data_IF_420402827965
#
_entry.id   IF_420402827965
#
_cell.length_a   1.000
_cell.length_b   1.000
_cell.length_c   1.000
_cell.angle_alpha   90.00
_cell.angle_beta   90.00
_cell.angle_gamma   90.00
#
_symmetry.space_group_name_H-M   'P 1'
#
loop_
_entity.id
_entity.type
_entity.pdbx_description
1 polymer ?
#
# COMPACT_ATOMS: atom_id res chain seq x y z
N UNK A 1 42.63 6.88 32.36
CA UNK A 1 41.62 8.10 31.45
C UNK A 1 41.00 6.65 30.93
N UNK A 2 39.78 6.20 31.41
CA UNK A 2 39.26 5.83 30.30
C UNK A 2 38.24 6.31 29.85
N UNK A 3 38.84 6.11 28.09
CA UNK A 3 37.62 6.45 26.89
C UNK A 3 36.60 5.86 27.16
N UNK A 4 35.26 5.90 27.31
CA UNK A 4 34.12 5.31 26.86
C UNK A 4 33.81 5.02 25.56
N UNK A 5 33.85 3.69 25.13
CA UNK A 5 32.96 3.90 23.55
C UNK A 5 31.96 3.94 23.60
N UNK A 6 31.91 5.12 22.91
CA UNK A 6 30.55 5.91 21.96
C UNK A 6 30.18 5.13 21.52
N UNK A 7 28.98 4.10 21.93
CA UNK A 7 27.94 3.80 21.23
C UNK A 7 27.49 4.15 20.01
N UNK A 8 28.04 4.37 18.81
CA UNK A 8 27.64 5.02 17.80
C UNK A 8 25.96 3.88 17.40
N UNK A 9 24.89 5.46 17.75
CA UNK A 9 23.72 5.34 17.41
C UNK A 9 24.11 4.68 15.62
N UNK A 10 23.17 3.16 15.42
CA UNK A 10 23.76 3.20 13.76
C UNK A 10 22.68 4.22 13.07
N UNK A 11 23.98 5.06 12.43
CA UNK A 11 23.25 5.69 11.10
C UNK A 11 22.46 5.17 10.62
N UNK A 12 20.77 5.72 10.95
CA UNK A 12 19.92 4.97 10.40
C UNK A 12 20.10 5.76 8.53
N UNK A 13 20.59 4.44 7.95
CA UNK A 13 20.79 4.61 6.18
C UNK A 13 19.78 5.32 5.57
N UNK A 14 19.82 6.41 5.12
CA UNK A 14 18.77 6.94 4.46
C UNK A 14 18.12 6.11 3.31
N UNK A 15 17.13 5.40 4.16
CA UNK A 15 16.21 4.52 2.87
C UNK A 15 15.91 5.92 1.74
N UNK A 16 16.45 5.31 0.78
CA UNK A 16 16.19 5.75 -0.60
C UNK A 16 15.52 4.90 -1.52
N UNK A 17 14.62 5.23 -2.77
CA UNK A 17 14.30 3.89 -3.64
C UNK A 17 14.15 4.38 -5.12
N UNK A 18 14.67 2.89 -5.83
CA UNK A 18 15.06 3.20 -6.81
C UNK A 18 14.52 2.05 -7.76
N UNK A 19 14.05 2.50 -9.37
CA UNK A 19 13.40 1.74 -10.12
C UNK A 19 14.36 0.77 -10.39
N UNK A 20 13.62 -0.64 -10.81
CA UNK A 20 14.54 -1.65 -11.14
C UNK A 20 15.22 -2.14 -12.95
N UNK A 21 14.76 -0.87 -12.89
CA UNK A 21 15.42 -0.66 -14.35
C UNK A 21 16.44 0.51 -14.68
N UNK A 22 16.92 0.97 -13.61
CA UNK A 22 18.41 1.89 -12.97
C UNK A 22 18.11 3.52 -14.14
N UNK A 23 17.03 3.75 -14.54
CA UNK A 23 17.19 5.31 -15.35
C UNK A 23 17.56 6.07 -14.67
N UNK A 24 18.77 6.71 -14.46
CA UNK A 24 18.86 8.06 -13.89
C UNK A 24 17.76 9.52 -13.13
N UNK A 25 16.59 9.32 -14.12
CA UNK A 25 16.12 10.51 -13.38
C UNK A 25 15.05 9.58 -12.37
N UNK A 26 15.58 8.10 -11.19
CA UNK A 26 14.54 7.36 -10.84
C UNK A 26 15.33 6.47 -10.10
N UNK A 27 16.55 7.69 -9.12
CA UNK A 27 17.53 6.72 -8.14
C UNK A 27 17.32 7.74 -7.29
N UNK A 28 17.49 7.26 -5.89
CA UNK A 28 17.10 7.43 -4.98
C UNK A 28 16.22 8.77 -4.50
N UNK A 29 15.14 8.13 -4.74
CA UNK A 29 14.03 8.95 -4.37
C UNK A 29 13.69 8.20 -3.18
N UNK A 30 12.23 9.48 -2.26
CA UNK A 30 12.04 9.47 -1.12
C UNK A 30 10.92 8.16 -1.04
N UNK A 31 10.28 7.88 -0.09
CA UNK A 31 9.30 6.92 0.22
C UNK A 31 7.96 7.37 -0.05
N UNK A 32 7.75 8.74 -0.20
CA UNK A 32 6.15 9.71 -0.37
C UNK A 32 6.31 10.20 -2.06
N UNK A 33 7.36 9.72 -2.66
CA UNK A 33 7.58 10.00 -3.89
C UNK A 33 7.10 8.88 -4.91
N UNK A 34 7.61 7.12 -4.31
CA UNK A 34 7.62 6.17 -4.92
C UNK A 34 6.09 6.27 -4.50
N UNK A 35 5.94 6.25 -3.50
CA UNK A 35 3.93 5.82 -3.22
C UNK A 35 3.20 6.71 -4.03
N UNK A 36 3.25 7.87 -4.28
CA UNK A 36 2.46 9.04 -5.03
C UNK A 36 2.97 8.61 -6.65
N UNK A 37 3.95 8.15 -6.66
CA UNK A 37 4.28 8.16 -8.55
C UNK A 37 3.18 6.60 -8.66
N UNK A 38 3.61 5.68 -7.73
CA UNK A 38 3.19 4.09 -8.33
C UNK A 38 4.23 3.64 -9.14
N UNK A 39 3.81 3.21 -10.26
CA UNK A 39 4.58 2.58 -11.04
C UNK A 39 5.85 3.71 -12.31
N UNK A 40 6.85 3.17 -11.97
CA UNK A 40 7.91 3.94 -12.49
C UNK A 40 8.12 4.19 -13.88
N UNK A 41 8.16 5.15 -14.41
CA UNK A 41 8.21 6.18 -15.98
C UNK A 41 8.72 5.33 -16.98
N UNK A 42 9.57 4.38 -16.22
CA UNK A 42 10.88 3.06 -17.20
C UNK A 42 10.21 2.34 -17.07
N UNK A 43 8.60 1.85 -17.01
CA UNK A 43 7.94 1.28 -16.35
C UNK A 43 8.74 -0.39 -15.34
N UNK A 44 9.91 0.15 -14.82
CA UNK A 44 10.43 -0.94 -13.82
C UNK A 44 9.25 -0.51 -12.44
N UNK A 45 10.03 -1.17 -11.39
CA UNK A 45 9.27 -1.69 -9.95
C UNK A 45 10.09 -0.78 -8.97
N UNK A 46 9.53 0.11 -8.52
CA UNK A 46 10.18 1.27 -7.40
C UNK A 46 11.05 -0.05 -5.97
N UNK A 47 12.33 -0.04 -5.58
CA UNK A 47 12.60 -1.07 -4.45
C UNK A 47 13.13 0.08 -3.98
N UNK A 48 13.94 -0.27 -2.39
CA UNK A 48 14.30 -0.15 -1.80
C UNK A 48 15.84 0.45 -1.92
N UNK A 49 17.13 0.78 -2.09
CA UNK A 49 18.05 1.19 -2.54
C UNK A 49 19.11 0.12 -1.81
N UNK A 50 18.61 0.12 -0.21
CA UNK A 50 18.92 -1.11 0.69
C UNK A 50 17.98 -1.58 1.68
N UNK A 51 17.96 -2.98 1.61
CA UNK A 51 17.37 -4.08 2.58
C UNK A 51 18.04 -3.46 3.99
N UNK A 52 16.68 -2.71 5.14
CA UNK A 52 17.37 -2.68 6.55
C UNK A 52 17.38 -4.16 6.98
N UNK A 53 18.22 -3.74 7.95
CA UNK A 53 18.75 -5.10 8.43
C UNK A 53 18.41 -4.93 10.27
N UNK A 54 17.62 -5.77 10.42
CA UNK A 54 16.83 -5.89 12.50
C UNK A 54 17.75 -6.99 13.08
N UNK A 55 18.01 -7.01 14.25
CA UNK A 55 19.08 -7.58 15.03
C UNK A 55 18.22 -8.54 15.51
N UNK A 56 18.67 -9.88 15.80
CA UNK A 56 17.80 -10.98 16.60
C UNK A 56 16.90 -10.42 17.82
N UNK A 57 17.60 -9.51 18.07
CA UNK A 57 17.46 -8.95 19.61
C UNK A 57 16.41 -7.86 19.61
N UNK A 58 16.36 -7.11 18.67
CA UNK A 58 15.61 -6.17 18.22
C UNK A 58 14.35 -7.06 17.86
N UNK A 59 14.24 -8.12 16.71
CA UNK A 59 13.33 -9.19 16.79
C UNK A 59 12.21 -9.51 17.67
N UNK A 60 13.50 -9.94 18.45
CA UNK A 60 12.59 -10.79 19.83
C UNK A 60 12.23 -9.57 20.83
N UNK A 61 12.56 -8.52 20.83
CA UNK A 61 11.59 -7.57 21.26
C UNK A 61 10.24 -7.16 20.77
N UNK A 62 10.25 -7.19 19.82
CA UNK A 62 9.11 -7.45 18.71
C UNK A 62 7.58 -8.39 19.40
N UNK A 63 8.28 -9.38 20.14
CA UNK A 63 7.32 -10.69 20.35
C UNK A 63 6.21 -10.16 21.33
N UNK A 64 5.16 -9.84 21.02
CA UNK A 64 3.88 -10.11 21.61
C UNK A 64 3.21 -8.54 21.65
N UNK A 65 3.77 -8.09 20.78
CA UNK A 65 3.42 -6.73 20.16
C UNK A 65 2.15 -7.19 19.34
N UNK A 66 0.78 -6.27 19.50
CA UNK A 66 -0.29 -5.86 18.85
C UNK A 66 0.02 -6.14 17.03
N UNK A 67 -0.20 -6.51 16.52
CA UNK A 67 -0.21 -6.46 14.72
C UNK A 67 0.50 -4.86 14.04
N UNK A 68 -0.43 -3.78 14.54
CA UNK A 68 0.17 -2.35 14.36
C UNK A 68 0.84 -2.01 14.88
N UNK A 69 1.43 -2.72 16.02
CA UNK A 69 2.36 -2.06 16.88
C UNK A 69 3.71 -2.59 16.04
N UNK A 70 4.02 -4.10 15.68
CA UNK A 70 4.78 -4.33 14.83
C UNK A 70 4.84 -4.30 13.79
N UNK A 71 4.01 -3.77 13.20
CA UNK A 71 3.87 -2.95 11.65
C UNK A 71 4.43 -2.04 11.96
N UNK A 72 4.55 -0.85 12.56
CA UNK A 72 4.99 0.12 13.19
C UNK A 72 6.12 0.49 13.24
N UNK A 73 6.47 -0.84 13.93
CA UNK A 73 7.98 -1.22 14.00
C UNK A 73 8.90 -1.24 12.77
N UNK A 74 8.42 -2.10 11.96
CA UNK A 74 8.99 -2.33 10.63
C UNK A 74 9.10 -1.74 9.39
N UNK A 75 7.77 -0.83 9.58
CA UNK A 75 7.77 0.04 8.29
C UNK A 75 8.33 1.44 8.42
N UNK A 76 8.67 1.56 10.15
CA UNK A 76 9.98 2.22 10.62
C UNK A 76 11.41 2.64 10.39
N UNK A 77 11.38 1.12 9.79
CA UNK A 77 12.81 1.16 9.16
C UNK A 77 13.21 1.32 7.20
N UNK A 78 11.88 1.56 7.00
CA UNK A 78 11.46 1.60 5.12
C UNK A 78 10.95 3.30 5.14
N UNK A 79 10.37 4.17 6.09
CA UNK A 79 9.85 5.44 6.06
C UNK A 79 10.76 6.11 6.78
N UNK A 80 11.27 7.51 6.45
CA UNK A 80 12.35 8.45 7.38
C UNK A 80 11.09 8.92 8.06
N UNK A 81 11.50 9.32 9.12
CA UNK A 81 10.41 10.31 10.67
C UNK A 81 10.24 11.67 10.12
N UNK A 82 11.27 11.90 8.75
CA UNK A 82 10.47 13.13 8.79
C UNK A 82 9.73 13.24 7.73
N UNK A 83 9.52 12.26 6.91
CA UNK A 83 8.40 11.91 5.41
C UNK A 83 7.17 11.98 6.63
N UNK A 84 7.18 10.95 7.37
CA UNK A 84 6.08 10.00 8.48
C UNK A 84 6.76 9.76 10.12
N UNK A 85 6.71 10.70 10.76
CA UNK A 85 6.93 10.41 11.81
C UNK A 85 6.16 9.45 12.48
N UNK A 86 7.14 8.55 13.30
CA UNK A 86 6.20 7.16 13.80
C UNK A 86 5.39 7.32 14.09
N UNK A 87 4.60 8.27 15.38
CA UNK A 87 3.29 8.48 15.96
C UNK A 87 2.54 8.30 15.14
N UNK A 88 2.65 9.42 13.59
CA UNK A 88 1.71 9.37 12.82
C UNK A 88 1.82 7.61 11.93
N UNK A 89 2.46 7.11 11.18
CA UNK A 89 2.66 5.97 10.82
C UNK A 89 1.50 5.09 12.01
N UNK A 90 2.14 5.21 13.50
CA UNK A 90 0.99 4.10 14.04
C UNK A 90 -0.16 4.74 14.13
N UNK A 91 -1.02 5.78 14.05
CA UNK A 91 -2.38 6.35 13.71
C UNK A 91 -2.78 5.54 12.44
N UNK A 92 -1.97 5.83 11.14
CA UNK A 92 -2.15 5.14 9.55
C UNK A 92 -2.49 3.70 9.92
N UNK A 93 -1.76 2.84 10.14
CA UNK A 93 -1.60 1.27 10.76
C UNK A 93 -2.71 1.06 11.41
N UNK A 94 -3.08 1.80 12.80
CA UNK A 94 -3.79 1.42 13.64
C UNK A 94 -5.57 1.39 12.83
N UNK A 95 -5.22 2.79 12.42
CA UNK A 95 -6.54 3.06 11.36
C UNK A 95 -7.19 2.02 10.65
N UNK A 96 -5.86 1.42 9.62
CA UNK A 96 -6.15 0.10 8.53
C UNK A 96 -6.57 -0.75 9.52
N UNK A 97 -5.22 -1.40 10.61
CA UNK A 97 -6.17 -2.46 11.09
C UNK A 97 -7.61 -2.45 11.94
N UNK A 98 -8.06 -1.50 12.17
CA UNK A 98 -9.30 -1.82 12.73
C UNK A 98 -10.38 -1.47 11.52
N UNK A 99 -10.26 -1.85 10.18
CA UNK A 99 -10.95 -2.39 9.42
C UNK A 99 -11.29 -3.67 9.28
N UNK A 100 -10.68 -4.62 9.74
CA UNK A 100 -10.21 -6.35 10.53
C UNK A 100 -11.31 -6.56 11.34
N UNK A 101 -12.13 -7.69 10.83
CA UNK A 101 -12.65 -8.33 11.73
C UNK A 101 -12.51 -8.51 13.24
N UNK A 102 -10.95 -9.13 13.13
CA UNK A 102 -10.25 -10.12 14.22
C UNK A 102 -9.05 -9.11 14.90
N UNK A 103 -9.18 -8.95 15.64
CA UNK A 103 -8.25 -7.97 16.61
C UNK A 103 -6.62 -8.27 16.51
N UNK A 104 -6.36 -9.81 15.74
CA UNK A 104 -4.68 -10.03 15.10
C UNK A 104 -5.22 -9.80 13.85
N UNK A 105 -5.89 -9.03 13.30
CA UNK A 105 -5.50 -9.13 11.94
C UNK A 105 -5.55 -9.95 11.08
N UNK A 106 -4.83 -10.89 11.34
CA UNK A 106 -3.98 -12.41 10.70
C UNK A 106 -3.80 -13.56 11.96
N UNK A 107 -4.89 -13.52 11.85
CA UNK A 107 -4.22 -14.87 13.02
C UNK A 107 -4.47 -16.53 12.49
N UNK A 108 -3.72 -16.78 12.97
CA UNK A 108 -2.81 -18.08 13.11
C UNK A 108 -3.47 -18.99 13.70
N UNK A 109 -4.25 -20.15 12.50
CA UNK A 109 -5.23 -21.38 12.97
C UNK A 109 -4.44 -22.96 12.84
N UNK A 110 -4.06 -23.66 13.74
CA UNK A 110 -4.07 -24.69 13.63
C UNK A 110 -4.75 -25.50 12.97
N UNK A 111 -4.18 -26.55 11.79
CA UNK A 111 -5.26 -27.29 11.27
C UNK A 111 -4.31 -28.75 11.17
N UNK A 112 -4.74 -29.80 12.11
CA UNK A 112 -3.96 -30.90 12.52
C UNK A 112 -2.32 -30.52 12.50
N UNK A 113 -1.83 -31.17 11.58
CA UNK A 113 -0.51 -30.72 11.50
C UNK A 113 0.25 -29.49 11.41
N UNK A 114 -0.75 -28.46 10.78
CA UNK A 114 -0.28 -27.47 9.92
C UNK A 114 -0.74 -26.10 10.73
N UNK A 115 0.01 -24.97 10.15
CA UNK A 115 -1.05 -24.16 10.30
C UNK A 115 -1.45 -23.01 9.08
N UNK A 116 -2.90 -22.47 9.32
CA UNK A 116 -3.14 -21.65 8.14
C UNK A 116 -2.75 -19.89 8.23
N UNK A 117 -2.33 -19.32 8.18
CA UNK A 117 -1.98 -17.97 8.51
C UNK A 117 -3.76 -17.30 7.73
N UNK A 118 -4.53 -16.53 8.36
CA UNK A 118 -6.06 -16.43 7.82
C UNK A 118 -5.49 -14.52 8.14
N UNK A 119 -5.84 -14.56 6.68
CA UNK A 119 -5.68 -13.21 5.68
C UNK A 119 -6.93 -12.59 4.97
N UNK A 120 -7.87 -13.19 5.32
CA UNK A 120 -9.20 -13.15 5.01
C UNK A 120 -9.95 -12.02 5.61
N UNK A 121 -9.59 -11.30 6.96
CA UNK A 121 -10.74 -10.86 8.09
C UNK A 121 -10.72 -9.48 7.74
N UNK A 122 -9.88 -9.13 6.58
CA UNK A 122 -10.55 -7.56 6.02
C UNK A 122 -11.80 -7.16 5.28
N UNK A 123 -11.94 -6.29 4.61
CA UNK A 123 -13.54 -5.78 5.01
C UNK A 123 -14.28 -6.58 3.69
N UNK A 124 -13.01 -6.77 2.78
CA UNK A 124 -13.48 -7.67 1.34
C UNK A 124 -12.93 -9.19 1.00
N UNK A 125 -12.69 -9.79 2.40
CA UNK A 125 -12.69 -11.01 2.91
C UNK A 125 -11.15 -12.20 2.07
N UNK A 126 -10.22 -10.82 2.06
CA UNK A 126 -9.31 -11.35 0.50
C UNK A 126 -8.23 -10.73 1.56
N UNK A 127 -6.52 -11.12 1.02
CA UNK A 127 -5.48 -10.76 1.52
C UNK A 127 -5.07 -9.55 1.17
N UNK A 128 -5.24 -9.07 0.15
CA UNK A 128 -5.28 -7.62 -0.36
C UNK A 128 -5.69 -6.60 0.53
N UNK A 129 -6.52 -6.76 1.28
CA UNK A 129 -7.07 -5.81 2.66
C UNK A 129 -5.96 -5.42 3.35
N UNK A 130 -4.99 -6.11 3.61
CA UNK A 130 -3.91 -6.06 4.33
C UNK A 130 -2.69 -4.70 3.75
N UNK A 131 -2.54 -4.71 2.55
CA UNK A 131 -1.64 -3.66 1.73
C UNK A 131 -2.68 -2.66 1.66
N UNK A 132 -3.79 -3.02 1.03
CA UNK A 132 -4.67 -1.91 0.30
C UNK A 132 -5.07 -0.72 1.59
N UNK A 133 -5.79 -1.12 2.37
CA UNK A 133 -6.74 -0.20 3.56
C UNK A 133 -5.25 0.50 4.54
N UNK A 134 -3.87 0.28 4.04
CA UNK A 134 -2.84 0.61 4.88
C UNK A 134 -2.54 1.93 3.89
N UNK A 135 -2.41 1.48 2.41
CA UNK A 135 -2.12 2.12 1.11
C UNK A 135 -3.12 3.75 1.15
N UNK A 136 -4.70 3.12 1.56
CA UNK A 136 -5.45 4.40 1.17
C UNK A 136 -5.21 5.24 2.45
N UNK A 137 -4.81 4.81 3.76
CA UNK A 137 -3.83 6.05 4.58
C UNK A 137 -2.57 6.71 4.53
N UNK A 138 -2.05 6.11 3.60
CA UNK A 138 -0.58 6.77 2.64
C UNK A 138 -1.25 7.83 2.23
N UNK A 139 -2.17 7.23 1.03
CA UNK A 139 -2.52 8.59 -0.02
C UNK A 139 -3.07 9.62 0.92
N UNK A 140 -4.22 9.30 1.76
CA UNK A 140 -5.02 10.46 2.53
C UNK A 140 -3.84 11.55 3.53
N UNK A 141 -2.84 10.61 4.25
CA UNK A 141 -1.91 10.89 5.13
C UNK A 141 -1.30 12.30 4.24
N UNK A 142 -0.49 11.85 2.72
CA UNK A 142 0.55 12.90 1.58
C UNK A 142 -0.58 13.71 1.44
N UNK A 143 -1.23 13.57 0.77
CA UNK A 143 -2.41 14.82 0.06
C UNK A 143 -2.87 15.87 1.10
N UNK A 144 -2.54 15.62 2.04
CA UNK A 144 -3.31 16.36 3.35
C UNK A 144 -1.90 17.59 3.19
N UNK A 145 -0.78 16.83 3.08
CA UNK A 145 0.28 17.77 3.45
C UNK A 145 0.93 18.51 2.28
N UNK A 146 -0.15 17.89 1.47
CA UNK A 146 0.02 19.19 0.02
C UNK A 146 0.74 18.16 -1.16
N UNK A 147 0.93 17.12 -0.90
CA UNK A 147 1.77 16.05 -2.21
C UNK A 147 0.69 16.24 -3.28
N UNK A 148 1.30 16.10 -4.72
CA UNK A 148 0.46 16.15 -5.56
C UNK A 148 -0.64 17.07 -6.08
N UNK A 149 -0.34 18.77 -5.33
CA UNK A 149 -1.85 19.59 -5.13
C UNK A 149 -2.65 18.84 -4.40
N UNK A 150 -2.81 18.21 -3.13
CA UNK A 150 -3.70 17.34 -2.48
C UNK A 150 -4.58 16.97 -3.36
N UNK A 151 -4.64 16.27 -4.61
CA UNK A 151 -5.76 15.18 -5.24
C UNK A 151 -4.62 14.16 -6.12
N UNK A 152 -4.68 12.75 -6.05
CA UNK A 152 -4.67 11.65 -6.85
C UNK A 152 -6.02 10.70 -7.39
N UNK A 153 -5.61 10.86 -8.75
CA UNK A 153 -6.39 9.58 -9.07
C UNK A 153 -5.85 8.14 -9.94
N UNK A 154 -6.88 6.99 -8.86
CA UNK A 154 -5.82 5.68 -8.78
C UNK A 154 -7.10 5.01 -9.75
N UNK A 155 -5.95 4.78 -11.13
CA UNK A 155 -6.96 3.59 -12.06
C UNK A 155 -5.78 2.63 -11.95
N UNK A 156 -7.05 1.46 -12.18
CA UNK A 156 -6.85 0.41 -11.53
C UNK A 156 -7.31 -0.86 -12.71
N UNK A 157 -7.06 -2.06 -13.05
CA UNK A 157 -7.94 -2.80 -13.64
C UNK A 157 -8.10 -4.55 -12.57
N UNK A 158 -9.09 -4.97 -12.74
CA UNK A 158 -9.55 -5.99 -11.67
C UNK A 158 -10.36 -6.95 -12.69
N UNK A 159 -9.91 -7.94 -12.31
CA UNK A 159 -10.41 -9.95 -12.58
C UNK A 159 -11.73 -10.12 -10.85
N UNK A 160 -11.54 -8.87 -10.39
CA UNK A 160 -12.80 -9.23 -8.95
C UNK A 160 -11.88 -8.62 -7.74
N UNK A 161 -11.26 -9.06 -6.75
CA UNK A 161 -10.83 -8.85 -5.33
C UNK A 161 -9.91 -8.07 -5.46
N UNK A 162 -9.08 -7.82 -6.29
CA UNK A 162 -7.89 -6.54 -6.39
C UNK A 162 -8.94 -5.23 -6.10
N UNK A 163 -9.89 -4.95 -6.96
CA UNK A 163 -10.70 -3.65 -7.38
C UNK A 163 -11.92 -3.39 -5.89
N UNK A 164 -12.25 -4.73 -5.21
CA UNK A 164 -13.08 -4.65 -3.93
C UNK A 164 -11.87 -3.91 -3.02
N UNK A 165 -10.59 -4.83 -2.79
CA UNK A 165 -10.04 -4.35 -1.77
C UNK A 165 -9.30 -3.10 -1.85
N UNK A 166 -9.15 -2.62 -3.23
CA UNK A 166 -8.69 -1.11 -3.75
C UNK A 166 -9.81 0.08 -3.10
N UNK A 167 -10.95 -0.09 -3.88
CA UNK A 167 -12.26 0.68 -3.28
C UNK A 167 -12.13 0.74 -1.97
N UNK A 168 -12.56 -0.58 -1.34
CA UNK A 168 -12.53 -0.64 0.13
C UNK A 168 -11.85 0.19 1.07
N UNK A 169 -10.23 0.24 0.37
CA UNK A 169 -9.15 0.97 1.18
C UNK A 169 -8.99 2.49 1.02
N UNK A 170 -9.68 3.00 -0.55
CA UNK A 170 -9.81 4.60 -1.11
C UNK A 170 -11.31 4.85 -0.65
N UNK A 171 -12.51 4.30 -0.45
CA UNK A 171 -13.48 4.45 0.06
C UNK A 171 -13.38 6.16 0.62
N UNK A 172 -14.10 7.22 0.23
CA UNK A 172 -14.44 8.48 1.16
C UNK A 172 -12.82 8.91 1.32
N UNK A 173 -11.79 8.60 1.01
CA UNK A 173 -10.59 9.26 1.20
C UNK A 173 -10.65 10.61 0.34
N UNK A 174 -10.50 11.76 1.13
CA UNK A 174 -10.26 13.13 0.40
C UNK A 174 -9.07 13.15 -0.51
N UNK A 175 -9.32 13.96 -1.24
CA UNK A 175 -8.23 14.75 -2.25
C UNK A 175 -8.14 12.83 -3.58
N UNK A 176 -8.52 12.25 -2.87
CA UNK A 176 -8.31 10.20 -4.01
C UNK A 176 -9.68 10.42 -4.81
N UNK A 177 -9.40 10.00 -5.86
CA UNK A 177 -10.85 9.22 -7.12
C UNK A 177 -10.11 8.19 -7.84
N UNK A 178 -10.85 6.94 -7.19
CA UNK A 178 -10.26 5.39 -8.09
C UNK A 178 -11.37 5.44 -8.84
N UNK A 179 -10.91 4.92 -10.04
CA UNK A 179 -11.60 4.24 -11.18
C UNK A 179 -11.00 2.86 -11.11
N UNK A 180 -12.00 2.39 -11.27
CA UNK A 180 -11.57 0.20 -11.09
C UNK A 180 -12.12 0.03 -12.43
N UNK A 181 -11.13 -0.39 -13.73
CA UNK A 181 -11.84 -0.90 -14.88
C UNK A 181 -12.38 -3.22 -14.82
N UNK A 182 -13.11 -3.29 -14.86
CA UNK A 182 -13.27 -4.29 -14.75
C UNK A 182 -14.16 -5.48 -16.16
N UNK A 183 -14.26 -6.23 -16.69
CA UNK A 183 -14.04 -7.16 -17.77
C UNK A 183 -15.74 -7.45 -17.27
N UNK A 184 -17.04 -7.11 -18.19
CA UNK A 184 -18.39 -7.46 -18.19
C UNK A 184 -18.72 -8.82 -18.43
N UNK A 185 -19.30 -9.52 -17.04
CA UNK A 185 -19.62 -10.59 -16.87
C UNK A 185 -18.57 -11.72 -16.42
N UNK A 186 -17.28 -11.37 -16.15
CA UNK A 186 -16.13 -12.08 -16.36
C UNK A 186 -15.68 -11.81 -14.59
N UNK A 187 -16.41 -11.44 -13.84
CA UNK A 187 -16.21 -11.35 -12.35
C UNK A 187 -17.00 -11.92 -11.69
N UNK A 188 -17.02 -12.97 -10.13
CA UNK A 188 -17.90 -13.22 -9.64
C UNK A 188 -18.93 -11.89 -9.08
N UNK A 189 -20.51 -12.79 -8.80
CA UNK A 189 -21.41 -11.87 -8.39
C UNK A 189 -20.82 -10.98 -7.44
N UNK A 190 -20.67 -11.82 -5.95
CA UNK A 190 -20.36 -11.31 -4.86
C UNK A 190 -19.05 -9.89 -5.25
N UNK A 191 -17.70 -10.25 -5.83
CA UNK A 191 -17.01 -9.48 -6.24
C UNK A 191 -17.59 -7.90 -6.88
N UNK A 192 -18.34 -8.67 -8.18
CA UNK A 192 -18.88 -6.98 -8.72
C UNK A 192 -19.83 -6.50 -7.87
N UNK A 193 -20.30 -7.46 -6.53
CA UNK A 193 -21.23 -6.21 -5.29
C UNK A 193 -20.64 -5.67 -4.85
N UNK A 194 -19.54 -6.37 -4.56
CA UNK A 194 -18.61 -5.69 -3.56
C UNK A 194 -17.56 -4.10 -3.99
N UNK A 195 -17.62 -4.45 -5.73
CA UNK A 195 -17.16 -3.07 -5.70
C UNK A 195 -18.33 -2.04 -6.34
N UNK A 196 -19.52 -2.66 -6.74
CA UNK A 196 -20.27 -1.58 -7.64
C UNK A 196 -21.42 -0.98 -6.26
N UNK A 197 -21.39 -1.27 -5.53
CA UNK A 197 -22.33 -1.55 -4.35
C UNK A 197 -22.05 0.07 -3.33
N UNK A 198 -21.06 0.09 -3.35
CA UNK A 198 -20.03 1.03 -2.38
C UNK A 198 -20.65 2.56 -3.61
N UNK A 199 -21.19 3.35 -2.90
CA UNK A 199 -21.74 4.88 -3.33
C UNK A 199 -20.93 6.34 -3.16
N UNK A 200 -19.69 5.94 -2.55
CA UNK A 200 -19.17 7.13 -2.20
C UNK A 200 -18.42 7.89 -3.27
N UNK A 201 -19.04 9.24 -3.51
CA UNK A 201 -18.90 9.56 -4.60
C UNK A 201 -17.58 9.81 -5.10
N UNK A 202 -16.03 9.50 -4.94
CA UNK A 202 -14.85 9.39 -5.20
C UNK A 202 -14.57 7.56 -5.77
N UNK A 203 -15.35 6.80 -6.07
CA UNK A 203 -15.34 5.63 -6.32
C UNK A 203 -15.86 5.58 -7.83
N UNK A 204 -15.52 4.95 -8.97
CA UNK A 204 -16.33 4.67 -10.34
C UNK A 204 -15.75 3.44 -10.71
N UNK A 205 -16.76 2.69 -10.91
CA UNK A 205 -16.37 1.29 -11.77
C UNK A 205 -17.15 1.11 -12.90
N UNK A 206 -15.85 0.65 -13.40
CA UNK A 206 -16.16 1.04 -15.05
C UNK A 206 -16.12 -0.54 -15.59
N UNK A 207 -16.97 -0.94 -16.25
CA UNK A 207 -17.66 -2.37 -16.83
C UNK A 207 -16.62 -1.88 -18.16
N UNK A 208 -15.85 -2.90 -18.68
CA UNK A 208 -15.77 -3.13 -19.88
C UNK A 208 -16.11 -4.37 -20.43
N UNK A 209 -16.76 -3.91 -21.75
CA UNK A 209 -17.22 -5.13 -23.05
C UNK A 209 -15.58 -5.74 -23.46
N UNK A 210 -15.21 -6.60 -22.44
CA UNK A 210 -13.71 -7.29 -23.49
C UNK A 210 -13.49 -8.47 -21.89
N UNK A 211 -12.18 -8.58 -21.96
CA UNK A 211 -11.47 -9.66 -21.36
C UNK A 211 -10.81 -8.76 -19.85
N UNK A 212 -10.46 -9.10 -19.15
CA UNK A 212 -9.24 -8.61 -17.97
C UNK A 212 -8.09 -8.29 -19.14
N UNK A 213 -7.84 -8.62 -19.70
CA UNK A 213 -6.20 -8.27 -20.63
C UNK A 213 -6.48 -6.95 -21.41
N UNK A 214 -7.63 -7.18 -21.90
CA UNK A 214 -8.20 -5.30 -22.42
C UNK A 214 -8.25 -4.38 -21.58
N UNK A 215 -8.77 -4.98 -19.92
CA UNK A 215 -8.79 -3.67 -19.19
C UNK A 215 -7.62 -3.12 -18.53
N UNK A 216 -6.46 -4.34 -18.32
CA UNK A 216 -4.78 -3.95 -17.87
C UNK A 216 -3.91 -3.05 -19.36
N UNK A 217 -4.60 -3.28 -20.71
CA UNK A 217 -4.13 -3.08 -21.70
C UNK A 217 -4.72 -1.02 -21.84
N UNK A 218 -6.10 -1.33 -21.69
CA UNK A 218 -6.09 0.45 -21.40
C UNK A 218 -5.59 1.33 -19.89
N UNK A 219 -5.18 0.41 -19.33
CA UNK A 219 -4.58 1.25 -17.61
C UNK A 219 -3.01 1.54 -18.40
N UNK A 220 -2.58 0.42 -19.07
CA UNK A 220 -1.20 0.66 -19.18
C UNK A 220 -1.23 1.16 -20.59
N UNK A 221 -2.08 1.44 -21.56
CA UNK A 221 -2.12 2.85 -22.10
C UNK A 221 -2.45 4.25 -21.31
N UNK A 222 -2.88 4.26 -20.46
CA UNK A 222 -3.27 5.24 -19.72
C UNK A 222 -2.16 6.30 -19.42
N UNK A 223 -1.00 5.18 -18.44
CA UNK A 223 -0.28 5.47 -17.88
C UNK A 223 1.03 5.79 -18.70
N UNK A 224 0.99 4.81 -20.59
CA UNK A 224 1.74 5.22 -21.34
C UNK A 224 1.98 6.72 -21.66
N UNK A 225 0.70 7.25 -21.69
CA UNK A 225 0.49 8.84 -22.10
C UNK A 225 0.63 9.86 -20.98
N UNK A 226 1.94 10.71 -21.33
CA UNK A 226 2.29 11.61 -20.73
C UNK A 226 1.34 12.57 -20.32
N UNK A 227 1.13 13.12 -21.63
CA UNK A 227 -0.04 14.22 -21.17
C UNK A 227 -1.28 14.04 -19.94
N UNK A 228 -2.10 12.71 -20.31
CA UNK A 228 -2.49 12.28 -19.61
C UNK A 228 -2.14 11.93 -17.85
N UNK A 229 -1.41 11.83 -17.87
CA UNK A 229 -0.60 10.89 -16.65
C UNK A 229 -0.14 12.61 -15.41
N UNK A 230 0.07 13.72 -16.06
CA UNK A 230 0.66 14.92 -15.95
C UNK A 230 -0.53 16.20 -15.93
N UNK A 231 -1.36 15.85 -15.82
CA UNK A 231 -2.67 16.31 -15.48
C UNK A 231 -3.29 16.26 -14.11
#
# INVERSE_FOLDING_TARGET
>A
MWVHPTILKPEIMSVTYSSTRGSSTQKSLSFSSVVMTGLAHDRGLFVPDTIPQVSLDTIESWRGMTYADMSTELLSQYIKDDEIPKQDLRKIITKACGAFRESDVTPLLKVGDHYVLELFHGPTFAFKDVALQMLGGFFEYFLKKGHNGGRLAVLGATSGDTGSAAISGLRGKEGVDCVILYPKGRVSEIQERQMTTILDDNIHCVQIEGTFDDCQDLVKLAFGDKEFRDE
#
